data_IF_047452644199
#
_entry.id   IF_047452644199
#
_cell.length_a   1.000
_cell.length_b   1.000
_cell.length_c   1.000
_cell.angle_alpha   90.00
_cell.angle_beta   90.00
_cell.angle_gamma   90.00
#
_symmetry.space_group_name_H-M   'P 1'
#
loop_
_entity.id
_entity.type
_entity.pdbx_description
1 polymer ?
#
# COMPACT_ATOMS: atom_id res chain seq x y z
N UNK A 1 -0.12 118.83 21.22
CA UNK A 1 -0.32 117.89 22.36
C UNK A 1 -1.07 116.51 22.58
N UNK A 2 -0.48 115.44 22.14
CA UNK A 2 -1.30 114.68 21.66
C UNK A 2 -0.46 113.27 22.72
N UNK A 3 -1.04 112.96 23.82
CA UNK A 3 -0.76 112.17 25.33
C UNK A 3 -0.36 110.47 24.70
N UNK A 4 0.82 109.70 24.54
CA UNK A 4 1.38 108.43 24.38
C UNK A 4 0.64 107.63 25.41
N UNK A 5 -0.64 106.41 25.00
CA UNK A 5 -0.73 105.99 25.61
C UNK A 5 -0.20 104.74 25.32
N UNK A 6 0.52 103.74 26.57
CA UNK A 6 1.41 102.83 26.10
C UNK A 6 0.43 101.66 26.84
N UNK A 7 0.29 100.68 25.78
CA UNK A 7 -0.41 99.36 26.28
C UNK A 7 0.39 98.18 26.93
N UNK A 8 -0.17 97.59 27.83
CA UNK A 8 1.09 96.33 28.65
C UNK A 8 1.09 95.27 27.49
N UNK A 9 2.65 94.77 27.23
CA UNK A 9 2.33 93.25 26.41
C UNK A 9 1.81 92.74 26.98
N UNK A 10 1.42 91.26 26.43
CA UNK A 10 0.92 90.30 27.14
C UNK A 10 2.01 89.20 27.81
N UNK A 11 1.71 88.56 28.61
CA UNK A 11 2.77 87.60 29.26
C UNK A 11 3.02 86.62 27.98
N UNK A 12 4.72 86.12 28.13
CA UNK A 12 5.29 84.99 27.23
C UNK A 12 4.46 84.41 27.43
N UNK A 13 4.51 83.20 26.73
CA UNK A 13 3.81 82.05 26.64
C UNK A 13 4.46 80.84 27.26
N UNK A 14 4.18 80.18 28.03
CA UNK A 14 5.47 78.81 28.58
C UNK A 14 6.11 78.24 27.27
N UNK A 15 7.25 77.76 27.41
CA UNK A 15 7.96 77.01 26.98
C UNK A 15 7.37 75.69 26.70
N UNK A 16 7.59 74.95 24.95
CA UNK A 16 6.83 74.08 24.82
C UNK A 16 7.08 72.92 25.83
N UNK A 17 6.53 71.95 26.32
CA UNK A 17 6.89 70.80 26.95
C UNK A 17 7.89 70.02 26.10
N UNK A 18 8.91 69.49 27.91
CA UNK A 18 9.75 68.76 26.42
C UNK A 18 9.51 67.80 26.55
N UNK A 19 9.18 66.80 24.97
CA UNK A 19 8.86 65.61 24.55
C UNK A 19 8.90 64.20 25.56
N UNK A 20 8.21 64.17 25.97
CA UNK A 20 7.99 63.15 27.00
C UNK A 20 9.20 61.86 26.82
N UNK A 21 10.26 62.10 27.55
CA UNK A 21 11.35 60.88 27.41
C UNK A 21 10.61 59.61 27.39
N UNK A 22 11.49 58.83 26.67
CA UNK A 22 10.44 57.35 26.51
C UNK A 22 11.07 56.58 27.95
N UNK A 23 10.04 56.22 28.66
CA UNK A 23 9.88 55.33 29.40
C UNK A 23 10.59 54.11 29.64
N UNK A 24 11.47 53.36 30.58
CA UNK A 24 12.16 51.98 29.92
C UNK A 24 10.86 50.72 30.17
N UNK A 25 10.81 50.27 28.85
CA UNK A 25 9.68 49.00 29.18
C UNK A 25 10.03 48.11 30.24
N UNK A 26 8.63 48.15 30.95
CA UNK A 26 8.32 47.32 31.80
C UNK A 26 9.51 45.81 32.16
N UNK A 27 9.82 45.79 33.11
CA UNK A 27 10.99 44.85 33.48
C UNK A 27 9.72 43.45 33.68
N UNK A 28 9.05 43.36 33.82
CA UNK A 28 8.80 41.91 33.60
C UNK A 28 6.65 42.21 33.46
N UNK A 29 6.14 40.89 32.52
CA UNK A 29 5.17 41.05 32.17
C UNK A 29 4.15 41.32 32.86
N UNK A 30 3.93 41.39 34.09
CA UNK A 30 2.99 41.74 34.75
C UNK A 30 3.15 43.05 35.57
N UNK A 31 4.29 43.90 34.94
CA UNK A 31 4.66 45.08 35.63
C UNK A 31 3.61 46.30 34.00
N UNK A 32 3.72 45.12 32.96
CA UNK A 32 2.60 46.40 31.81
C UNK A 32 1.54 46.72 32.04
N UNK A 33 1.12 47.74 31.26
CA UNK A 33 0.04 48.81 31.70
C UNK A 33 0.06 49.37 30.20
N UNK A 34 -1.36 49.69 30.06
CA UNK A 34 -1.67 50.61 28.76
C UNK A 34 -0.83 51.84 28.72
N UNK A 35 -0.53 52.52 29.72
CA UNK A 35 0.49 53.40 29.29
C UNK A 35 1.79 53.23 29.28
N UNK A 36 2.27 51.90 29.73
CA UNK A 36 3.77 51.09 29.38
C UNK A 36 3.66 49.76 29.18
N UNK A 37 3.58 49.75 27.95
CA UNK A 37 3.21 48.24 27.21
C UNK A 37 4.59 48.21 26.33
N UNK A 38 4.79 46.73 26.45
CA UNK A 38 5.96 45.83 25.56
C UNK A 38 5.83 45.99 24.13
N UNK A 39 6.54 46.74 23.80
CA UNK A 39 6.96 46.30 21.76
C UNK A 39 6.66 44.74 21.46
N UNK A 40 6.29 44.66 21.40
CA UNK A 40 5.72 43.15 20.21
C UNK A 40 6.31 42.51 19.98
N UNK A 41 7.95 42.81 19.71
CA UNK A 41 9.20 42.10 19.53
C UNK A 41 9.43 41.47 20.87
N UNK A 42 9.71 42.84 21.95
CA UNK A 42 9.82 41.42 23.01
C UNK A 42 9.04 40.75 24.18
N UNK A 43 7.27 40.94 23.69
CA UNK A 43 6.82 39.78 23.69
C UNK A 43 7.34 38.16 23.05
N UNK A 44 7.63 38.50 21.51
CA UNK A 44 8.11 37.28 20.64
C UNK A 44 9.21 37.01 21.19
N UNK A 45 10.20 37.37 21.69
CA UNK A 45 11.72 37.50 22.07
C UNK A 45 11.66 36.19 23.32
N UNK A 46 10.79 36.78 24.41
CA UNK A 46 10.45 36.33 25.73
C UNK A 46 9.28 34.74 25.37
N UNK A 47 8.97 34.45 24.73
CA UNK A 47 7.99 33.02 23.99
C UNK A 47 9.08 32.45 23.24
N UNK A 48 10.12 32.81 22.07
CA UNK A 48 10.64 31.89 21.84
C UNK A 48 12.01 31.81 22.89
N UNK A 49 12.15 32.38 23.20
CA UNK A 49 12.83 31.90 24.94
C UNK A 49 12.69 30.96 25.70
N UNK A 50 11.23 30.64 26.45
CA UNK A 50 10.69 30.16 26.34
C UNK A 50 10.66 28.38 26.02
N UNK A 51 10.16 28.53 24.67
CA UNK A 51 9.96 27.35 23.81
C UNK A 51 11.43 26.83 23.57
N UNK A 52 12.35 27.52 23.41
CA UNK A 52 14.15 27.49 23.46
C UNK A 52 14.33 26.47 24.33
N UNK A 53 14.00 26.68 25.27
CA UNK A 53 14.33 25.78 26.80
C UNK A 53 13.25 24.61 27.01
N UNK A 54 12.61 24.58 26.10
CA UNK A 54 11.36 23.31 25.95
C UNK A 54 12.49 22.18 25.53
N UNK A 55 12.66 20.84 26.50
CA UNK A 55 13.61 19.70 25.79
C UNK A 55 13.13 19.14 24.47
N UNK A 56 14.11 18.37 24.02
CA UNK A 56 13.00 17.45 22.46
C UNK A 56 12.71 16.22 23.16
N UNK A 57 11.04 15.95 22.72
CA UNK A 57 10.33 14.92 23.44
C UNK A 57 9.83 14.13 22.04
N UNK A 58 9.55 12.77 22.68
CA UNK A 58 8.50 11.82 21.72
C UNK A 58 6.97 11.75 21.95
N UNK A 59 6.54 12.62 20.55
CA UNK A 59 5.12 12.58 20.08
C UNK A 59 4.32 11.36 19.45
N UNK A 60 3.90 11.14 19.35
CA UNK A 60 2.97 10.27 19.05
C UNK A 60 1.64 11.00 18.46
N UNK A 61 1.15 10.72 16.66
CA UNK A 61 -0.03 11.28 15.91
C UNK A 61 -0.10 10.52 15.04
N UNK A 62 -1.29 11.14 14.05
CA UNK A 62 -1.54 10.53 12.62
C UNK A 62 -1.02 11.37 11.88
N UNK A 63 -0.29 11.28 10.87
CA UNK A 63 0.21 12.02 9.57
C UNK A 63 -1.03 12.68 7.98
N UNK A 64 -2.09 14.00 8.50
CA UNK A 64 -3.13 14.32 7.84
C UNK A 64 -2.95 14.44 6.88
N UNK A 65 -1.28 15.94 6.37
CA UNK A 65 -1.09 16.37 5.21
C UNK A 65 0.78 16.05 5.36
N UNK A 66 0.76 15.38 3.99
CA UNK A 66 2.17 15.29 3.51
C UNK A 66 2.65 16.04 2.64
N UNK A 67 3.20 17.16 2.58
CA UNK A 67 3.80 18.03 1.23
C UNK A 67 5.19 18.16 1.08
N UNK A 68 5.76 17.04 -0.09
CA UNK A 68 7.02 17.11 -0.44
C UNK A 68 6.86 18.04 -1.54
N UNK A 69 8.56 18.88 -1.62
CA UNK A 69 8.62 20.24 -2.74
C UNK A 69 9.73 19.01 -3.01
N UNK A 70 10.03 18.70 -4.74
CA UNK A 70 11.49 18.25 -4.90
C UNK A 70 12.35 19.35 -5.14
N UNK A 71 13.52 19.20 -4.20
CA UNK A 71 14.75 19.42 -4.05
C UNK A 71 14.66 20.42 -2.94
N UNK A 72 13.27 20.56 -2.12
CA UNK A 72 13.27 21.09 -0.97
C UNK A 72 14.59 20.45 0.17
N UNK A 73 15.21 21.02 1.14
CA UNK A 73 15.95 20.56 1.81
C UNK A 73 15.10 20.26 3.23
N UNK A 74 14.23 20.92 3.28
CA UNK A 74 12.83 20.20 4.24
C UNK A 74 11.98 20.87 3.59
N UNK A 75 10.93 19.63 4.72
CA UNK A 75 9.67 18.94 4.17
C UNK A 75 8.82 19.52 5.64
N UNK A 76 7.28 19.71 4.93
CA UNK A 76 6.19 19.75 6.20
C UNK A 76 5.45 18.54 6.14
N UNK A 77 4.78 18.85 7.35
CA UNK A 77 3.76 17.72 7.31
C UNK A 77 3.40 18.00 8.30
N UNK A 78 1.77 17.86 8.55
CA UNK A 78 0.55 18.29 9.20
C UNK A 78 0.52 16.62 10.14
N UNK A 79 0.73 16.94 11.68
CA UNK A 79 0.42 15.49 12.71
C UNK A 79 -0.76 15.98 13.44
N UNK A 80 -1.64 15.10 13.19
CA UNK A 80 -3.12 15.07 14.06
C UNK A 80 -2.84 13.97 15.34
N UNK A 81 -3.48 14.31 16.78
CA UNK A 81 -3.75 13.65 17.43
C UNK A 81 -4.42 12.48 17.14
N UNK A 82 -4.72 10.95 18.17
CA UNK A 82 -5.66 9.96 17.47
C UNK A 82 -6.15 9.93 18.34
N UNK A 83 -6.77 10.91 19.30
CA UNK A 83 -8.05 10.95 19.98
C UNK A 83 -8.72 12.50 20.27
N UNK A 84 -8.19 13.23 19.81
CA UNK A 84 -8.58 14.67 19.47
C UNK A 84 -8.49 15.80 18.64
N UNK A 85 -9.27 16.15 18.43
CA UNK A 85 -9.10 16.96 16.90
C UNK A 85 -7.65 18.31 16.67
N UNK A 86 -6.61 17.68 18.04
CA UNK A 86 -5.86 19.00 17.95
C UNK A 86 -4.31 18.14 16.74
N UNK A 87 -4.04 19.27 16.06
CA UNK A 87 -3.22 19.34 15.07
C UNK A 87 -2.13 19.93 15.06
N UNK A 88 -0.71 19.94 14.60
CA UNK A 88 0.57 20.83 14.64
C UNK A 88 1.24 20.18 13.68
N UNK A 89 1.83 21.39 13.17
CA UNK A 89 2.88 21.64 12.12
C UNK A 89 4.33 20.72 12.37
N UNK A 90 4.82 20.02 11.80
CA UNK A 90 5.86 19.43 11.64
C UNK A 90 6.90 20.07 10.52
N UNK A 91 8.21 20.31 10.82
CA UNK A 91 9.34 20.03 9.61
C UNK A 91 10.17 19.61 9.97
N UNK A 92 10.63 18.63 9.41
CA UNK A 92 11.95 17.91 9.13
C UNK A 92 12.35 18.36 7.55
N UNK A 93 14.33 17.64 8.31
CA UNK A 93 15.50 17.80 6.90
C UNK A 93 14.91 16.43 6.00
N UNK A 94 15.12 16.87 4.47
CA UNK A 94 15.06 15.93 3.72
C UNK A 94 15.58 14.62 3.84
N UNK A 95 16.99 14.56 4.63
CA UNK A 95 17.49 13.40 5.11
C UNK A 95 16.96 12.60 6.02
N UNK A 96 15.87 13.36 7.08
CA UNK A 96 14.97 12.44 8.45
C UNK A 96 13.74 11.85 7.26
N UNK A 97 13.28 12.60 6.32
CA UNK A 97 11.97 12.14 5.66
C UNK A 97 12.54 11.22 4.75
N UNK A 98 13.79 10.94 3.76
CA UNK A 98 14.15 10.08 3.09
C UNK A 98 14.01 8.55 3.80
N UNK A 99 14.81 8.43 5.02
CA UNK A 99 14.86 7.31 5.66
C UNK A 99 13.30 6.67 6.32
N UNK A 100 12.65 7.45 5.54
CA UNK A 100 10.55 6.49 6.11
C UNK A 100 9.83 6.87 5.04
N UNK A 101 9.57 5.74 4.52
CA UNK A 101 8.34 6.37 3.17
C UNK A 101 6.87 6.80 4.35
N UNK A 102 6.79 8.03 4.19
CA UNK A 102 5.75 8.56 4.85
C UNK A 102 4.37 8.88 4.01
N UNK A 103 2.98 8.23 4.35
CA UNK A 103 1.99 8.49 3.94
C UNK A 103 1.18 9.15 4.23
N UNK A 104 0.01 10.05 3.78
CA UNK A 104 -1.17 10.51 4.47
C UNK A 104 -1.79 9.29 4.98
N UNK A 105 -2.55 9.66 6.56
CA UNK A 105 -2.66 8.41 7.50
C UNK A 105 -2.22 7.49 8.15
N UNK A 106 -0.76 7.81 8.03
CA UNK A 106 0.61 6.89 8.84
C UNK A 106 0.68 7.10 10.00
N UNK A 107 0.70 6.27 11.37
CA UNK A 107 0.48 7.12 12.31
C UNK A 107 2.11 6.73 12.69
N UNK A 108 2.86 7.57 13.41
CA UNK A 108 4.38 7.63 13.83
C UNK A 108 4.21 8.32 14.99
N UNK A 109 5.73 7.80 15.27
CA UNK A 109 6.14 8.48 16.92
C UNK A 109 7.58 9.09 16.39
N UNK A 110 7.66 10.71 16.47
CA UNK A 110 8.25 11.27 16.18
C UNK A 110 9.26 12.08 17.44
N UNK A 111 10.47 12.25 17.49
CA UNK A 111 11.18 12.85 18.22
C UNK A 111 11.48 14.46 17.63
N UNK A 112 10.58 14.97 18.71
CA UNK A 112 10.78 16.61 18.06
C UNK A 112 10.82 17.63 19.43
N UNK A 113 11.31 18.73 18.98
CA UNK A 113 11.51 19.76 19.37
C UNK A 113 10.98 21.33 19.17
N UNK A 114 9.68 21.90 19.85
CA UNK A 114 9.06 23.01 19.76
C UNK A 114 10.10 24.18 18.98
N UNK A 115 9.73 24.56 18.26
CA UNK A 115 10.53 26.46 17.78
C UNK A 115 9.40 27.31 17.43
N UNK A 116 9.84 28.29 17.63
CA UNK A 116 8.99 29.30 17.29
C UNK A 116 9.62 30.42 16.29
N UNK A 117 9.11 30.47 15.45
CA UNK A 117 9.26 31.86 14.26
C UNK A 117 8.75 32.64 14.89
N UNK A 118 9.73 33.59 14.90
CA UNK A 118 9.45 35.47 15.50
C UNK A 118 8.70 36.14 14.58
N UNK A 119 9.35 35.68 13.43
CA UNK A 119 9.09 36.97 12.03
C UNK A 119 7.42 36.29 11.62
N UNK A 120 6.59 35.05 11.67
CA UNK A 120 5.66 34.66 11.50
C UNK A 120 4.38 34.65 12.39
N UNK A 121 5.06 34.62 13.88
CA UNK A 121 4.28 33.60 15.15
C UNK A 121 3.77 32.66 15.59
N UNK A 122 4.65 31.65 14.74
CA UNK A 122 4.06 30.30 14.50
C UNK A 122 4.89 29.48 15.49
N UNK A 123 4.25 28.57 16.11
CA UNK A 123 4.89 27.52 16.68
C UNK A 123 4.67 26.56 15.74
N UNK A 124 6.08 25.96 15.33
CA UNK A 124 6.05 24.64 15.06
C UNK A 124 7.20 23.44 15.84
N UNK A 125 6.54 22.40 15.16
CA UNK A 125 7.83 21.18 15.85
C UNK A 125 8.38 20.66 14.64
N UNK A 126 10.15 20.94 15.11
CA UNK A 126 11.22 20.37 14.51
C UNK A 126 11.56 18.38 14.95
N UNK A 127 11.34 17.74 13.85
CA UNK A 127 11.57 16.43 13.80
C UNK A 127 13.03 16.30 13.73
N UNK A 128 13.74 15.85 14.67
CA UNK A 128 14.79 15.00 13.94
C UNK A 128 14.81 13.88 14.20
N UNK A 129 13.85 12.94 14.40
CA UNK A 129 13.57 11.58 13.86
C UNK A 129 12.46 11.19 13.73
N UNK A 130 11.82 10.26 12.87
CA UNK A 130 10.61 10.42 12.53
C UNK A 130 10.59 8.45 12.27
N UNK A 131 9.49 7.33 13.23
CA UNK A 131 9.45 6.16 13.33
C UNK A 131 7.83 5.87 12.75
N UNK A 132 7.93 4.92 11.63
CA UNK A 132 6.21 4.18 12.44
C UNK A 132 5.96 3.44 13.06
N UNK A 133 4.72 3.75 13.25
CA UNK A 133 3.77 3.24 15.00
C UNK A 133 3.87 1.65 14.09
N UNK A 134 4.07 0.77 14.75
CA UNK A 134 3.37 -0.63 14.22
C UNK A 134 3.97 -1.45 13.35
N UNK A 135 4.93 -0.92 12.53
CA UNK A 135 5.37 -1.86 11.36
C UNK A 135 6.06 -2.55 11.29
N UNK A 136 7.36 -2.26 12.71
CA UNK A 136 8.18 -3.06 12.94
C UNK A 136 7.76 -4.36 13.60
N UNK A 137 6.90 -4.03 14.89
CA UNK A 137 6.11 -5.09 15.33
C UNK A 137 5.30 -5.85 14.60
N UNK A 138 4.58 -5.44 14.21
CA UNK A 138 3.73 -6.02 12.84
C UNK A 138 4.44 -6.97 12.10
N UNK A 139 5.58 -6.60 11.20
CA UNK A 139 6.09 -7.27 10.79
C UNK A 139 7.03 -8.40 11.67
N UNK A 140 7.45 -8.30 12.76
CA UNK A 140 7.77 -9.34 13.80
C UNK A 140 6.79 -10.30 14.15
N UNK A 141 4.96 -9.91 14.14
CA UNK A 141 4.02 -10.81 14.78
C UNK A 141 4.07 -12.01 13.34
N UNK A 142 4.28 -10.98 11.92
CA UNK A 142 4.21 -12.10 10.77
C UNK A 142 5.26 -13.04 10.80
N UNK A 143 6.37 -13.06 11.22
CA UNK A 143 7.39 -13.58 11.39
C UNK A 143 7.22 -14.71 11.75
N UNK A 144 6.70 -14.51 13.70
CA UNK A 144 6.73 -15.61 14.45
C UNK A 144 5.10 -16.19 14.12
N UNK A 145 4.26 -15.52 13.26
CA UNK A 145 3.10 -16.40 12.43
C UNK A 145 3.87 -17.44 11.51
N UNK A 146 4.17 -16.72 10.92
CA UNK A 146 4.84 -17.80 9.34
C UNK A 146 5.84 -18.66 10.08
N UNK A 147 6.69 -18.83 11.12
CA UNK A 147 7.47 -19.79 12.33
C UNK A 147 6.25 -20.84 12.21
N UNK A 148 4.94 -20.56 13.57
CA UNK A 148 4.17 -20.99 13.25
C UNK A 148 3.43 -22.07 12.59
N UNK A 149 3.02 -21.22 12.01
CA UNK A 149 2.35 -22.23 10.55
C UNK A 149 3.40 -23.34 9.80
N UNK A 150 4.54 -22.51 9.74
CA UNK A 150 5.39 -23.46 8.85
C UNK A 150 5.55 -24.75 9.62
N UNK A 151 5.40 -24.58 11.68
CA UNK A 151 6.06 -25.86 11.98
C UNK A 151 4.77 -26.57 12.21
N UNK A 152 3.59 -26.03 12.38
CA UNK A 152 2.23 -26.76 11.97
C UNK A 152 2.27 -27.82 10.42
N UNK A 153 3.26 -27.20 9.53
CA UNK A 153 3.41 -28.02 8.12
C UNK A 153 2.09 -27.46 6.89
N UNK A 154 1.79 -26.24 6.90
CA UNK A 154 0.77 -25.66 6.40
C UNK A 154 0.78 -25.04 5.05
N UNK A 155 2.70 -24.86 4.99
CA UNK A 155 3.10 -24.41 3.80
C UNK A 155 3.84 -25.92 3.22
N UNK A 156 3.83 -26.88 3.40
CA UNK A 156 3.95 -28.47 2.88
C UNK A 156 3.65 -28.66 1.49
N UNK A 157 4.59 -28.70 0.42
CA UNK A 157 4.10 -29.11 -1.13
C UNK A 157 3.19 -30.18 -0.84
N UNK A 158 3.39 -31.04 -0.06
CA UNK A 158 2.30 -32.47 -0.21
C UNK A 158 0.93 -32.03 -0.25
N UNK A 159 0.42 -30.77 0.64
CA UNK A 159 -0.95 -30.41 1.03
C UNK A 159 -1.40 -29.63 -0.87
N UNK A 160 -0.43 -29.33 -1.21
CA UNK A 160 -1.05 -28.42 -2.35
C UNK A 160 -1.37 -29.34 -3.42
N UNK A 161 -2.81 -28.92 -4.03
CA UNK A 161 -3.98 -29.74 -5.03
C UNK A 161 -3.25 -29.15 -6.36
N UNK A 162 -3.16 -30.12 -7.25
CA UNK A 162 -2.69 -29.99 -8.89
C UNK A 162 -3.59 -28.82 -8.88
N UNK A 163 -3.72 -27.81 -9.97
CA UNK A 163 -4.71 -27.30 -10.63
C UNK A 163 -4.97 -28.35 -11.89
N UNK A 164 -6.70 -28.41 -12.18
CA UNK A 164 -7.13 -29.14 -13.27
C UNK A 164 -6.53 -28.00 -14.63
N UNK A 165 -6.25 -29.02 -15.97
CA UNK A 165 -5.88 -28.56 -17.00
C UNK A 165 -7.04 -27.83 -17.53
N UNK A 166 -8.02 -27.84 -17.76
CA UNK A 166 -9.26 -27.00 -18.21
C UNK A 166 -10.07 -27.23 -16.94
N UNK A 167 -10.48 -26.17 -16.34
CA UNK A 167 -11.48 -25.60 -15.29
C UNK A 167 -13.07 -25.54 -16.04
N UNK A 168 -14.18 -25.99 -15.37
CA UNK A 168 -15.23 -25.52 -15.60
C UNK A 168 -15.67 -24.52 -15.76
N UNK A 169 -15.45 -24.25 -14.84
CA UNK A 169 -16.14 -22.80 -13.80
C UNK A 169 -14.66 -22.46 -13.37
N UNK A 170 -14.13 -21.17 -13.21
CA UNK A 170 -13.03 -20.46 -12.36
C UNK A 170 -14.12 -19.02 -11.32
N UNK A 171 -13.74 -19.26 -10.09
CA UNK A 171 -13.52 -18.64 -9.02
C UNK A 171 -12.97 -17.47 -9.06
N UNK A 172 -13.17 -16.02 -9.28
CA UNK A 172 -12.36 -14.86 -9.00
C UNK A 172 -12.79 -13.71 -7.96
N UNK A 173 -11.82 -13.88 -6.82
CA UNK A 173 -12.48 -12.93 -5.90
C UNK A 173 -10.97 -11.66 -5.96
N UNK A 174 -12.04 -10.50 -6.27
CA UNK A 174 -11.10 -9.55 -6.72
C UNK A 174 -11.40 -8.08 -6.11
N UNK A 175 -10.81 -7.13 -5.99
CA UNK A 175 -11.23 -5.72 -5.79
C UNK A 175 -12.36 -5.18 -6.36
N UNK A 176 -12.44 -4.25 -6.06
CA UNK A 176 -14.22 -3.65 -6.86
C UNK A 176 -13.97 -2.96 -7.64
N UNK A 177 -14.03 -3.11 -9.34
CA UNK A 177 -13.45 -2.32 -10.07
C UNK A 177 -11.77 -2.67 -10.39
N UNK A 178 -11.35 -3.27 -9.70
CA UNK A 178 -10.23 -3.67 -9.73
C UNK A 178 -9.58 -4.31 -11.40
N UNK A 179 -8.36 -3.21 -11.93
CA UNK A 179 -8.02 -3.90 -12.75
C UNK A 179 -7.46 -5.48 -13.11
N UNK A 180 -7.10 -5.93 -11.69
CA UNK A 180 -6.85 -7.02 -11.73
C UNK A 180 -7.67 -8.18 -12.15
N UNK A 181 -9.32 -7.40 -12.23
CA UNK A 181 -10.13 -8.19 -12.77
C UNK A 181 -10.14 -8.56 -13.95
N UNK A 182 -10.15 -7.49 -14.47
CA UNK A 182 -9.56 -7.02 -16.21
C UNK A 182 -8.97 -8.06 -17.17
N UNK A 183 -7.62 -8.09 -16.08
CA UNK A 183 -6.31 -8.78 -16.40
C UNK A 183 -6.95 -10.30 -16.03
N UNK A 184 -7.42 -11.09 -15.30
CA UNK A 184 -7.30 -12.83 -15.01
C UNK A 184 -8.23 -12.90 -16.35
N UNK A 185 -9.65 -12.00 -16.45
CA UNK A 185 -10.96 -12.55 -17.21
C UNK A 185 -10.72 -12.61 -18.76
N UNK A 186 -9.66 -11.64 -19.31
CA UNK A 186 -9.36 -10.93 -20.50
C UNK A 186 -8.43 -12.04 -21.31
N UNK A 187 -7.22 -12.33 -20.40
CA UNK A 187 -6.25 -12.99 -20.75
C UNK A 187 -6.69 -14.43 -20.87
N UNK A 188 -7.22 -14.73 -19.80
CA UNK A 188 -7.89 -16.29 -20.10
C UNK A 188 -9.00 -16.47 -20.93
N UNK A 189 -9.85 -15.49 -21.19
CA UNK A 189 -11.06 -15.57 -22.00
C UNK A 189 -10.38 -15.77 -23.50
N UNK A 190 -9.10 -14.84 -23.89
CA UNK A 190 -8.57 -14.87 -25.14
C UNK A 190 -7.79 -16.19 -25.07
N UNK A 191 -7.34 -16.89 -24.07
CA UNK A 191 -6.68 -18.15 -24.54
C UNK A 191 -7.74 -19.26 -24.41
N UNK A 192 -8.93 -18.86 -24.05
CA UNK A 192 -10.06 -19.89 -23.89
C UNK A 192 -11.37 -19.88 -23.97
N UNK A 193 -12.12 -19.02 -24.89
CA UNK A 193 -13.10 -18.55 -25.01
C UNK A 193 -14.44 -19.12 -24.17
N UNK A 194 -14.45 -20.56 -24.18
CA UNK A 194 -14.91 -21.17 -23.38
C UNK A 194 -15.14 -21.23 -21.74
N UNK A 195 -14.35 -20.42 -21.01
CA UNK A 195 -13.79 -20.10 -19.93
C UNK A 195 -15.27 -19.22 -19.21
N UNK A 196 -15.28 -20.19 -17.70
CA UNK A 196 -16.60 -19.38 -17.06
C UNK A 196 -16.24 -19.24 -15.52
N UNK A 197 -16.86 -18.22 -15.41
CA UNK A 197 -16.03 -17.40 -14.38
C UNK A 197 -17.60 -17.06 -13.49
N UNK A 198 -16.72 -17.57 -11.72
CA UNK A 198 -17.71 -16.79 -10.92
C UNK A 198 -17.05 -16.21 -9.95
N UNK A 199 -17.03 -14.02 -9.87
CA UNK A 199 -17.12 -13.43 -9.70
C UNK A 199 -17.01 -12.95 -8.61
N UNK A 200 -16.51 -12.63 -7.49
CA UNK A 200 -16.34 -12.20 -6.25
C UNK A 200 -15.73 -10.68 -6.25
N UNK A 201 -16.43 -9.74 -5.77
CA UNK A 201 -15.48 -8.34 -6.23
C UNK A 201 -16.38 -8.05 -4.57
N UNK A 202 -14.88 -8.01 -4.03
CA UNK A 202 -14.58 -7.81 -2.32
C UNK A 202 -14.09 -6.50 -1.68
N UNK A 203 -13.71 -5.92 -0.88
CA UNK A 203 -12.67 -5.07 -0.37
C UNK A 203 -11.40 -6.01 -0.25
N UNK A 204 -9.77 -5.74 -0.96
CA UNK A 204 -9.22 -6.27 -1.10
C UNK A 204 -7.96 -5.56 -0.14
N UNK A 205 -8.16 -4.52 0.41
CA UNK A 205 -7.30 -3.39 1.53
C UNK A 205 -8.41 -3.19 2.55
N UNK A 206 -7.66 -3.44 3.92
CA UNK A 206 -8.11 -2.33 5.11
C UNK A 206 -8.78 -3.51 5.95
N UNK A 207 -9.76 -3.47 6.60
CA UNK A 207 -10.35 -4.24 7.68
C UNK A 207 -11.19 -4.92 7.38
N UNK A 208 -11.86 -4.52 6.34
CA UNK A 208 -13.43 -5.36 5.86
C UNK A 208 -12.49 -6.27 4.53
N UNK A 209 -11.01 -6.18 4.11
CA UNK A 209 -10.73 -7.40 3.37
C UNK A 209 -10.67 -8.52 3.88
N UNK A 210 -10.21 -9.38 5.39
CA UNK A 210 -10.02 -10.40 5.88
C UNK A 210 -11.57 -11.36 5.70
N UNK A 211 -12.28 -10.13 6.18
CA UNK A 211 -13.69 -10.87 6.30
C UNK A 211 -14.61 -11.09 4.92
N UNK A 212 -14.40 -10.40 4.06
CA UNK A 212 -14.97 -9.98 3.13
C UNK A 212 -14.55 -11.27 1.94
N UNK A 213 -12.96 -11.47 1.78
CA UNK A 213 -12.42 -12.82 1.22
C UNK A 213 -12.73 -13.54 1.71
N UNK A 214 -12.65 -13.87 2.95
CA UNK A 214 -13.11 -15.59 3.88
C UNK A 214 -13.84 -16.11 3.54
N UNK A 215 -15.14 -14.87 3.17
CA UNK A 215 -16.62 -15.10 2.91
C UNK A 215 -16.48 -15.52 1.44
N UNK A 216 -16.12 -14.99 0.66
CA UNK A 216 -16.18 -14.98 -0.59
C UNK A 216 -15.64 -16.66 -1.07
N UNK A 217 -14.22 -16.90 -0.36
CA UNK A 217 -13.72 -18.06 -0.54
C UNK A 217 -14.70 -19.37 -0.45
N UNK A 218 -15.44 -19.14 0.98
CA UNK A 218 -16.29 -20.17 1.68
C UNK A 218 -17.21 -20.21 0.84
N UNK A 219 -18.25 -18.99 0.20
CA UNK A 219 -19.21 -18.91 -0.87
C UNK A 219 -18.52 -20.08 -2.44
N UNK A 220 -17.44 -19.75 -2.74
CA UNK A 220 -16.99 -20.13 -4.30
C UNK A 220 -16.59 -21.78 -3.97
N UNK A 221 -15.73 -21.81 -2.77
CA UNK A 221 -15.07 -23.21 -2.24
C UNK A 221 -16.81 -24.37 -2.04
N UNK A 222 -17.64 -23.85 -1.89
CA UNK A 222 -19.10 -24.68 -1.49
C UNK A 222 -19.47 -24.95 -2.88
N UNK A 223 -18.99 -24.24 -3.97
CA UNK A 223 -19.83 -24.38 -5.71
C UNK A 223 -18.89 -25.89 -6.09
N UNK A 224 -19.67 -27.12 -6.30
CA UNK A 224 -19.04 -27.98 -6.80
C UNK A 224 -18.50 -27.79 -8.49
N UNK A 225 -19.19 -27.04 -9.13
CA UNK A 225 -18.98 -26.34 -10.21
C UNK A 225 -17.82 -25.76 -10.59
N UNK A 226 -17.29 -25.25 -9.62
CA UNK A 226 -16.26 -24.08 -9.44
C UNK A 226 -15.01 -25.31 -9.13
N UNK A 227 -14.05 -25.49 -10.15
CA UNK A 227 -12.45 -26.26 -10.03
C UNK A 227 -11.44 -25.53 -9.76
N UNK A 228 -11.32 -24.37 -9.98
CA UNK A 228 -10.48 -23.47 -9.16
C UNK A 228 -10.55 -21.99 -8.71
N UNK A 229 -9.73 -21.26 -7.87
CA UNK A 229 -9.83 -20.39 -7.16
C UNK A 229 -8.72 -19.65 -7.06
N UNK A 230 -9.06 -18.28 -8.32
CA UNK A 230 -7.86 -17.30 -8.09
C UNK A 230 -8.49 -16.17 -7.11
N UNK A 231 -7.36 -15.86 -6.53
CA UNK A 231 -7.56 -14.37 -5.41
C UNK A 231 -6.74 -13.82 -5.98
N UNK A 232 -7.23 -12.28 -6.65
CA UNK A 232 -6.20 -11.58 -7.09
C UNK A 232 -6.21 -10.03 -7.09
N UNK A 233 -5.58 -9.02 -6.37
CA UNK A 233 -5.14 -7.99 -6.17
C UNK A 233 -4.15 -7.25 -7.11
N UNK A 234 -4.69 -5.95 -8.03
CA UNK A 234 -4.25 -5.03 -8.03
C UNK A 234 -2.73 -4.71 -7.52
N UNK A 235 -1.79 -3.93 -8.17
CA UNK A 235 -0.94 -2.97 -7.40
C UNK A 235 -1.64 -1.99 -6.17
N UNK A 236 -0.79 -1.98 -5.55
CA UNK A 236 -0.88 -0.72 -4.36
C UNK A 236 0.33 -1.34 -3.45
N UNK A 237 -0.16 -0.21 -2.00
CA UNK A 237 1.32 -0.71 -1.24
C UNK A 237 1.50 -1.25 -0.38
N UNK A 238 2.73 -1.84 0.14
CA UNK A 238 3.00 -3.08 0.79
C UNK A 238 2.02 -3.26 2.14
N UNK A 239 2.05 -1.97 2.67
CA UNK A 239 0.89 -2.14 3.72
C UNK A 239 -0.77 -2.58 3.24
N UNK A 240 -1.28 -2.27 2.06
CA UNK A 240 -2.43 -2.89 1.59
C UNK A 240 -2.15 -4.82 1.52
N UNK A 241 -1.18 -5.42 1.55
CA UNK A 241 -0.68 -6.65 1.44
C UNK A 241 -1.09 -7.41 3.12
N UNK A 242 -1.00 -7.10 4.01
CA UNK A 242 -0.67 -7.27 5.12
C UNK A 242 -2.27 -8.23 5.68
N UNK A 243 -3.37 -7.74 5.27
CA UNK A 243 -4.36 -8.37 5.19
C UNK A 243 -4.51 -10.21 5.04
N UNK A 244 -3.41 -10.01 4.02
CA UNK A 244 -3.00 -11.80 3.28
C UNK A 244 -1.83 -12.42 4.16
N UNK A 245 -2.20 -11.72 5.06
CA UNK A 245 -1.04 -12.67 5.79
C UNK A 245 -1.41 -12.55 7.48
N UNK A 246 -3.13 -12.30 7.19
CA UNK A 246 -4.13 -12.93 8.45
C UNK A 246 -4.28 -14.45 8.64
N UNK A 247 -4.00 -14.66 10.16
CA UNK A 247 -3.70 -16.27 10.07
C UNK A 247 -5.42 -16.95 9.56
N UNK A 248 -6.37 -16.57 10.02
CA UNK A 248 -7.58 -16.90 9.42
C UNK A 248 -7.75 -16.86 8.62
N UNK A 249 -7.44 -15.64 7.39
CA UNK A 249 -7.63 -16.58 6.20
C UNK A 249 -6.47 -17.14 5.47
N UNK A 250 -5.44 -17.44 5.71
CA UNK A 250 -4.32 -18.28 5.85
C UNK A 250 -4.82 -20.05 5.84
N UNK A 251 -5.18 -19.85 6.80
CA UNK A 251 -5.87 -21.26 7.34
C UNK A 251 -7.12 -21.67 6.34
N UNK A 252 -8.25 -20.76 6.37
CA UNK A 252 -9.42 -21.15 5.40
C UNK A 252 -8.71 -21.32 4.16
N UNK A 253 -7.64 -20.62 3.53
CA UNK A 253 -7.01 -21.01 1.98
C UNK A 253 -6.73 -22.35 2.15
N UNK A 254 -6.01 -22.55 3.61
CA UNK A 254 -5.16 -24.04 3.50
C UNK A 254 -6.23 -24.93 3.69
N UNK A 255 -7.32 -24.97 4.21
CA UNK A 255 -8.29 -25.62 4.68
C UNK A 255 -9.58 -25.73 3.29
N UNK A 256 -9.49 -25.01 2.13
CA UNK A 256 -10.29 -25.25 1.40
C UNK A 256 -10.17 -26.57 0.00
N UNK A 257 -11.02 -26.80 -0.16
CA UNK A 257 -11.30 -27.78 -1.01
C UNK A 257 -10.40 -27.70 -2.36
N UNK A 258 -11.11 -26.92 -2.79
CA UNK A 258 -11.02 -26.34 -4.38
C UNK A 258 -9.44 -25.98 -4.12
N UNK A 259 -8.91 -26.23 -5.41
CA UNK A 259 -7.27 -25.48 -5.54
C UNK A 259 -7.89 -23.77 -5.87
N UNK A 260 -6.65 -23.51 -5.15
CA UNK A 260 -6.52 -21.81 -5.02
C UNK A 260 -4.77 -21.67 -5.46
N UNK A 261 -5.34 -20.45 -6.45
CA UNK A 261 -4.07 -19.67 -7.07
C UNK A 261 -4.39 -18.09 -6.65
N UNK A 262 -2.72 -17.94 -5.59
CA UNK A 262 -2.64 -16.44 -5.12
C UNK A 262 -1.87 -15.88 -6.54
N UNK A 263 -2.74 -14.07 -6.91
CA UNK A 263 -2.24 -13.28 -8.20
C UNK A 263 -1.99 -12.05 -7.01
N UNK A 264 -1.55 -11.86 -5.79
CA UNK A 264 -1.71 -10.82 -5.05
C UNK A 264 -0.17 -10.19 -4.85
N UNK A 265 0.99 -10.73 -4.53
CA UNK A 265 1.97 -10.35 -4.27
C UNK A 265 3.25 -10.24 -5.39
N UNK A 266 3.89 -9.19 -5.74
CA UNK A 266 5.03 -9.11 -7.01
C UNK A 266 6.21 -9.96 -5.85
N UNK A 267 7.16 -10.10 -7.29
CA UNK A 267 8.48 -11.26 -6.66
C UNK A 267 9.43 -10.37 -5.37
N UNK A 268 8.98 -9.59 -4.80
CA UNK A 268 9.80 -9.27 -3.50
C UNK A 268 9.01 -8.98 -2.06
N UNK A 269 7.07 -9.11 -2.45
CA UNK A 269 6.82 -9.21 -0.85
C UNK A 269 5.74 -9.93 -1.58
N UNK A 270 6.10 -11.01 -0.37
CA UNK A 270 4.89 -12.40 -0.62
C UNK A 270 4.04 -12.50 0.71
N UNK A 271 2.63 -12.05 0.81
CA UNK A 271 2.24 -12.46 2.18
C UNK A 271 1.70 -13.72 2.10
N UNK A 272 1.50 -13.89 3.83
CA UNK A 272 1.59 -15.82 4.32
C UNK A 272 0.44 -16.80 3.31
N UNK A 273 -0.59 -16.25 3.21
CA UNK A 273 -1.14 -16.42 1.70
C UNK A 273 -0.84 -17.06 0.86
N UNK A 274 0.31 -16.63 0.27
CA UNK A 274 1.05 -17.19 -0.97
C UNK A 274 1.95 -17.80 -0.53
N UNK A 275 1.97 -18.17 0.02
CA UNK A 275 2.66 -19.90 0.94
C UNK A 275 1.71 -20.94 1.05
N UNK A 276 0.44 -20.77 1.63
CA UNK A 276 -0.18 -21.73 1.24
C UNK A 276 -1.25 -21.86 0.09
N UNK A 277 -1.13 -20.86 -0.40
CA UNK A 277 -2.12 -21.11 -2.07
C UNK A 277 -1.25 -22.52 -2.85
N UNK A 278 -2.28 -23.00 -3.51
CA UNK A 278 -1.64 -24.48 -4.44
C UNK A 278 -0.99 -24.06 -5.90
N UNK A 279 -0.94 -22.78 -5.88
CA UNK A 279 -0.08 -22.26 -6.99
C UNK A 279 -0.07 -20.25 -6.40
N UNK A 280 1.05 -20.21 -6.76
CA UNK A 280 1.40 -18.72 -6.58
C UNK A 280 1.80 -18.05 -8.16
N UNK A 281 1.01 -16.78 -8.38
CA UNK A 281 1.58 -16.55 -9.85
C UNK A 281 1.83 -15.18 -9.18
N UNK A 282 3.06 -14.80 -10.14
CA UNK A 282 3.40 -13.36 -10.08
C UNK A 282 2.65 -12.31 -10.17
N UNK A 283 1.88 -12.32 -11.08
CA UNK A 283 0.83 -11.42 -11.67
C UNK A 283 -0.54 -12.23 -12.15
N UNK A 284 -1.69 -11.21 -11.94
CA UNK A 284 -3.20 -11.63 -12.74
C UNK A 284 -2.95 -12.15 -13.84
N UNK A 285 -2.47 -12.41 -14.80
CA UNK A 285 -1.76 -12.37 -16.21
C UNK A 285 -1.33 -13.76 -16.16
N UNK A 286 -0.04 -13.44 -15.28
CA UNK A 286 0.35 -15.06 -14.78
C UNK A 286 -0.69 -16.10 -14.66
N UNK A 287 -0.87 -15.44 -13.82
CA UNK A 287 -2.64 -16.68 -13.07
C UNK A 287 -3.81 -17.34 -14.41
N UNK A 288 -3.97 -16.17 -15.28
CA UNK A 288 -4.84 -16.45 -16.04
C UNK A 288 -4.23 -17.28 -17.11
N UNK A 289 -2.88 -17.52 -17.86
CA UNK A 289 -1.89 -18.45 -17.99
C UNK A 289 -2.02 -19.75 -18.05
N UNK A 290 -1.80 -19.50 -15.91
CA UNK A 290 -2.08 -21.00 -15.57
C UNK A 290 -2.76 -21.58 -15.34
N UNK A 291 -4.28 -20.99 -15.02
CA UNK A 291 -5.34 -22.04 -15.37
C UNK A 291 -6.01 -22.11 -16.54
N UNK A 292 -6.05 -21.63 -17.32
CA UNK A 292 -6.18 -22.20 -18.98
C UNK A 292 -5.38 -22.66 -19.75
N UNK A 293 -5.49 -23.62 -20.35
CA UNK A 293 -4.43 -23.92 -21.57
C UNK A 293 -4.64 -22.76 -22.74
N UNK A 294 -3.77 -23.09 -23.72
CA UNK A 294 -3.89 -22.33 -25.08
C UNK A 294 -3.98 -23.17 -25.88
N UNK A 295 -5.88 -22.32 -26.46
CA UNK A 295 -6.34 -22.91 -27.32
C UNK A 295 -5.75 -23.68 -28.41
N UNK A 296 -4.68 -22.60 -29.27
CA UNK A 296 -4.16 -22.87 -30.42
C UNK A 296 -3.33 -23.81 -30.34
N UNK A 297 -2.27 -23.46 -29.32
CA UNK A 297 -1.25 -24.93 -29.05
C UNK A 297 -2.05 -26.25 -28.82
N UNK A 298 -3.10 -26.37 -28.16
CA UNK A 298 -3.84 -27.45 -27.78
C UNK A 298 -4.26 -28.04 -29.35
N UNK A 299 -4.68 -27.67 -29.99
CA UNK A 299 -5.34 -27.74 -31.48
C UNK A 299 -4.42 -28.24 -32.48
N UNK A 300 -3.25 -27.56 -32.59
CA UNK A 300 -1.82 -27.75 -32.85
C UNK A 300 -1.39 -28.98 -32.46
N UNK A 301 -1.70 -29.19 -30.99
CA UNK A 301 -0.93 -30.46 -30.38
C UNK A 301 -1.54 -31.91 -30.97
N UNK A 302 -3.00 -31.89 -31.05
CA UNK A 302 -3.53 -32.84 -31.14
C UNK A 302 -3.56 -33.11 -33.10
N UNK A 303 -3.63 -31.64 -33.77
CA UNK A 303 -3.43 -32.45 -35.50
C UNK A 303 -2.17 -32.84 -35.76
N UNK A 304 -1.03 -32.23 -34.59
CA UNK A 304 0.29 -33.19 -35.06
C UNK A 304 0.05 -34.71 -34.08
N UNK A 305 -0.08 -34.98 -33.30
CA UNK A 305 -0.84 -36.42 -33.12
C UNK A 305 -1.73 -37.38 -33.99
N UNK A 306 -2.41 -36.42 -34.54
CA UNK A 306 -3.46 -37.02 -35.48
C UNK A 306 -2.66 -37.23 -37.04
N UNK A 307 -1.76 -36.37 -37.47
CA UNK A 307 -0.86 -36.97 -38.20
C UNK A 307 0.33 -38.14 -38.47
N UNK A 308 0.72 -37.85 -36.81
CA UNK A 308 1.76 -39.50 -36.48
C UNK A 308 1.11 -40.29 -36.34
N UNK A 309 -0.51 -40.54 -36.00
CA UNK A 309 -0.83 -41.54 -36.12
C UNK A 309 -1.51 -42.59 -37.55
N UNK A 310 -1.80 -41.43 -38.09
CA UNK A 310 -1.98 -41.57 -39.62
C UNK A 310 -0.52 -42.09 -40.38
N UNK A 311 -0.02 -41.74 -40.22
CA UNK A 311 1.78 -41.98 -40.99
C UNK A 311 2.11 -43.07 -40.20
N UNK A 312 1.86 -43.89 -39.18
CA UNK A 312 2.20 -45.22 -38.26
C UNK A 312 1.67 -45.50 -38.45
N UNK A 313 0.09 -45.55 -38.91
CA UNK A 313 -0.68 -46.97 -39.83
C UNK A 313 -0.62 -46.89 -40.98
N UNK A 314 -0.30 -45.91 -42.04
CA UNK A 314 0.10 -46.06 -43.40
C UNK A 314 1.54 -47.03 -43.62
N UNK A 315 2.23 -46.74 -42.84
CA UNK A 315 3.55 -47.63 -42.71
C UNK A 315 3.47 -48.90 -42.54
N UNK A 316 2.63 -49.12 -40.99
CA UNK A 316 2.75 -50.49 -40.68
C UNK A 316 1.11 -51.63 -42.30
N UNK A 317 0.54 -50.41 -42.65
CA UNK A 317 -0.38 -51.22 -43.71
C UNK A 317 0.34 -51.57 -44.87
N UNK A 318 1.66 -50.11 -45.36
CA UNK A 318 2.26 -50.68 -46.66
C UNK A 318 3.35 -51.82 -46.03
N UNK A 319 3.98 -52.04 -44.94
CA UNK A 319 4.88 -53.46 -44.06
C UNK A 319 3.91 -54.76 -44.40
N UNK A 320 2.85 -54.62 -44.11
CA UNK A 320 1.67 -55.49 -44.20
C UNK A 320 1.49 -56.37 -45.32
N UNK A 321 1.19 -54.94 -46.54
CA UNK A 321 1.15 -55.41 -48.25
C UNK A 321 2.24 -55.65 -48.38
N UNK A 322 2.86 -55.03 -48.52
CA UNK A 322 4.37 -55.98 -48.69
C UNK A 322 4.71 -57.14 -48.37
N UNK A 323 4.71 -57.52 -47.39
CA UNK A 323 4.73 -58.98 -46.81
C UNK A 323 3.25 -59.94 -47.56
N UNK A 324 2.04 -59.73 -47.73
CA UNK A 324 1.34 -60.30 -48.21
C UNK A 324 1.93 -60.39 -49.75
N UNK A 325 2.13 -59.51 -50.31
CA UNK A 325 2.96 -59.68 -51.79
C UNK A 325 4.17 -60.81 -52.06
N UNK A 326 5.21 -60.77 -50.91
CA UNK A 326 6.07 -61.63 -50.84
C UNK A 326 5.88 -62.80 -50.76
N UNK A 327 4.60 -63.40 -49.70
CA UNK A 327 4.22 -64.91 -49.52
C UNK A 327 3.59 -65.02 -50.62
N UNK A 328 2.62 -64.16 -51.94
CA UNK A 328 2.35 -64.24 -53.24
C UNK A 328 3.44 -64.38 -54.32
N UNK A 329 4.42 -64.31 -54.16
CA UNK A 329 5.14 -64.47 -54.89
C UNK A 329 5.44 -66.22 -54.77
N UNK A 330 6.28 -66.23 -53.08
CA UNK A 330 6.31 -67.33 -53.45
C UNK A 330 5.74 -68.56 -53.70
N UNK A 331 4.22 -68.47 -53.07
CA UNK A 331 3.11 -69.33 -53.48
C UNK A 331 3.17 -69.60 -54.94
N UNK A 332 3.52 -69.06 -55.84
CA UNK A 332 3.32 -68.63 -57.45
C UNK A 332 4.57 -69.63 -57.69
N UNK A 333 5.86 -69.58 -57.00
CA UNK A 333 7.08 -70.14 -57.52
C UNK A 333 7.03 -71.78 -57.03
N UNK A 334 6.35 -72.22 -56.20
CA UNK A 334 6.30 -73.49 -56.51
C UNK A 334 4.79 -74.37 -57.23
N UNK A 335 4.67 -73.95 -57.43
CA UNK A 335 3.41 -74.75 -59.05
C UNK A 335 4.08 -74.79 -60.53
#
# INVERSE_FOLDING_TARGET
MLSGVTLPLPPAAPPPGGSPQPRPPAAKAADTTRDNPWPLRRLTENIKLYVDRMSPLWVEGQVVEYKVRPGAKMHFLTLRDLQTDTSMTVTAWAGVMDSTPLTEGARVVTRVKPVFWERSGRLNLQAAEIHLQGVGDLLAQIEALRARLAAEGLFSDARKKPLPFLPRTIGLICGRGAKAKDDVVVNASDRWPSARFEIREVAVQGDHCVPEVGRALLELDAMDEVDVIVIARGGGAVEDLLPFSDERLVRAVADARTPIVSAIGHEGDSPLLDLVADYRASTPTDAARRIVPDRARERDGISQALTRMRGALGARLATERSNLTLIGEICTWRR
#
